data_IF_578905035026
#
_entry.id   IF_578905035026
#
_cell.length_a   1.000
_cell.length_b   1.000
_cell.length_c   1.000
_cell.angle_alpha   90.00
_cell.angle_beta   90.00
_cell.angle_gamma   90.00
#
_symmetry.space_group_name_H-M   'P 1'
#
loop_
_entity.id
_entity.type
_entity.pdbx_description
1 polymer ?
#
# COMPACT_ATOMS: atom_id res chain seq x y z
N UNK A 1 14.71 -9.13 -18.22
CA UNK A 1 13.99 -8.16 -17.47
C UNK A 1 13.22 -8.46 -16.40
N UNK A 2 13.10 -7.72 -15.43
CA UNK A 2 12.24 -8.27 -14.12
C UNK A 2 10.95 -8.16 -15.09
N UNK A 3 9.84 -8.65 -15.17
CA UNK A 3 8.25 -8.91 -15.62
C UNK A 3 7.28 -8.48 -15.13
N UNK A 4 7.77 -8.36 -13.27
CA UNK A 4 6.71 -7.97 -12.60
C UNK A 4 6.81 -6.47 -12.72
N UNK A 5 4.95 -6.23 -12.00
CA UNK A 5 5.11 -4.53 -11.84
C UNK A 5 5.34 -3.98 -10.53
N UNK A 6 5.74 -2.83 -10.82
CA UNK A 6 6.41 -1.98 -10.22
C UNK A 6 5.58 -1.56 -9.07
N UNK A 7 5.89 -1.73 -8.25
CA UNK A 7 5.55 -1.88 -6.56
C UNK A 7 5.34 -0.47 -5.16
N UNK A 8 4.56 0.18 -4.65
CA UNK A 8 4.75 0.62 -3.45
C UNK A 8 4.40 -0.11 -2.38
N UNK A 9 4.53 -1.23 -1.88
CA UNK A 9 4.14 -1.90 -0.35
C UNK A 9 3.68 -1.39 0.98
N UNK A 10 2.97 -1.67 1.37
CA UNK A 10 2.36 -1.25 2.58
C UNK A 10 1.40 -1.99 3.24
N UNK A 11 2.06 -2.50 4.61
CA UNK A 11 1.70 -3.15 5.47
C UNK A 11 0.77 -2.39 6.68
N UNK A 12 -0.32 -3.11 6.45
CA UNK A 12 -1.15 -2.36 7.82
C UNK A 12 -0.91 -3.32 9.23
N UNK A 13 -1.43 -2.62 10.34
CA UNK A 13 -1.61 -3.32 11.57
C UNK A 13 -2.39 -4.55 11.89
N UNK A 14 -2.04 -5.13 13.16
CA UNK A 14 -2.85 -6.55 13.40
C UNK A 14 -1.92 -7.06 14.60
N UNK A 15 -0.90 -6.63 15.06
CA UNK A 15 -0.16 -7.26 15.93
C UNK A 15 0.51 -8.41 15.41
N UNK A 16 -0.01 -9.66 16.15
CA UNK A 16 0.93 -11.08 16.46
C UNK A 16 0.08 -11.92 14.99
N UNK A 17 -1.20 -11.12 14.35
CA UNK A 17 -1.38 -11.40 12.66
C UNK A 17 -0.42 -11.09 11.96
N UNK A 18 0.21 -10.10 12.08
CA UNK A 18 1.63 -9.83 11.02
C UNK A 18 2.65 -10.96 11.10
N UNK A 19 2.79 -11.95 11.49
CA UNK A 19 3.42 -13.08 11.50
C UNK A 19 3.65 -13.65 10.27
N UNK A 20 2.06 -13.31 9.72
CA UNK A 20 1.78 -13.57 8.52
C UNK A 20 2.36 -12.91 7.22
N UNK A 21 2.66 -11.93 7.81
CA UNK A 21 3.73 -11.18 6.75
C UNK A 21 4.79 -11.72 6.13
N UNK A 22 5.36 -13.10 7.23
CA UNK A 22 6.71 -13.10 6.42
C UNK A 22 7.00 -14.13 5.56
N UNK A 23 5.71 -15.11 5.02
CA UNK A 23 5.35 -15.68 4.35
C UNK A 23 4.48 -14.59 3.05
N UNK A 24 4.11 -14.14 3.14
CA UNK A 24 3.33 -12.90 2.78
C UNK A 24 5.12 -12.56 1.95
N UNK A 25 5.95 -12.02 2.33
CA UNK A 25 7.39 -11.34 1.88
C UNK A 25 7.87 -12.49 1.19
N UNK A 26 7.89 -13.33 1.36
CA UNK A 26 8.30 -14.81 0.87
C UNK A 26 8.02 -14.73 -0.44
N UNK A 27 6.42 -14.90 -0.70
CA UNK A 27 6.01 -14.46 -1.73
C UNK A 27 6.26 -13.38 -3.17
N UNK A 28 6.39 -12.36 -2.21
CA UNK A 28 7.00 -11.00 -2.99
C UNK A 28 8.29 -11.11 -4.10
N UNK A 29 9.10 -11.73 -2.90
CA UNK A 29 10.43 -12.64 -3.03
C UNK A 29 10.32 -13.25 -4.51
N UNK A 30 10.16 -14.65 -4.22
CA UNK A 30 9.56 -15.23 -5.15
C UNK A 30 8.83 -15.04 -6.72
N UNK A 31 7.85 -14.17 -6.71
CA UNK A 31 7.57 -13.24 -7.36
C UNK A 31 8.58 -12.23 -8.18
N UNK A 32 9.40 -12.49 -7.64
CA UNK A 32 10.61 -10.58 -8.30
C UNK A 32 10.29 -9.49 -7.66
N UNK A 33 9.29 -9.48 -6.94
CA UNK A 33 8.78 -8.04 -6.36
C UNK A 33 10.04 -7.66 -5.34
N UNK A 34 10.30 -6.47 -5.61
CA UNK A 34 11.44 -5.72 -4.45
C UNK A 34 10.83 -4.12 -4.80
N UNK A 35 10.52 -3.73 -3.68
CA UNK A 35 9.71 -2.63 -3.39
C UNK A 35 11.04 -1.46 -3.40
N UNK A 36 10.74 -0.39 -3.95
CA UNK A 36 11.64 0.79 -3.31
C UNK A 36 10.88 1.84 -2.31
N UNK A 37 9.50 1.92 -2.62
CA UNK A 37 8.87 2.24 -1.23
C UNK A 37 8.11 1.38 -0.65
N UNK A 38 8.47 1.86 0.83
CA UNK A 38 7.93 0.79 1.66
C UNK A 38 7.02 1.75 2.68
N UNK A 39 5.71 1.32 3.40
CA UNK A 39 5.09 1.82 4.60
C UNK A 39 4.57 0.41 5.20
N UNK A 40 4.41 1.31 6.61
CA UNK A 40 3.47 0.56 7.84
C UNK A 40 3.34 1.05 8.92
N UNK A 41 2.34 0.48 9.15
CA UNK A 41 1.47 0.76 10.82
C UNK A 41 1.97 -0.54 11.54
N UNK A 42 1.85 0.09 13.34
CA UNK A 42 2.01 -1.00 14.23
C UNK A 42 3.46 -1.82 13.64
N UNK A 43 2.76 -3.52 13.85
CA UNK A 43 3.53 -4.35 12.77
C UNK A 43 4.15 -4.71 11.95
N UNK A 44 2.99 -3.66 10.59
CA UNK A 44 3.58 -3.40 10.06
C UNK A 44 4.66 -2.43 9.10
N UNK A 45 4.91 -1.28 10.20
CA UNK A 45 5.88 -1.04 10.47
C UNK A 45 7.38 -1.57 10.86
N UNK A 46 7.55 -2.52 11.00
CA UNK A 46 8.18 -3.26 11.66
C UNK A 46 9.01 -4.38 10.16
N UNK A 47 7.58 -4.63 9.53
CA UNK A 47 8.38 -5.39 8.53
C UNK A 47 8.48 -4.55 7.56
N UNK A 48 7.88 -3.06 7.18
CA UNK A 48 8.75 -2.22 6.17
C UNK A 48 9.62 -1.71 7.15
N UNK A 49 9.99 -1.51 8.12
CA UNK A 49 11.91 -0.51 8.17
C UNK A 49 12.53 -1.80 8.14
N UNK A 50 12.01 -3.30 8.43
CA UNK A 50 13.04 -4.53 7.94
C UNK A 50 13.66 -4.62 6.95
N UNK A 51 12.23 -4.56 6.03
CA UNK A 51 12.99 -4.89 4.44
C UNK A 51 13.42 -3.55 3.80
N UNK A 52 13.31 -2.53 4.56
CA UNK A 52 14.11 -0.85 4.01
C UNK A 52 15.66 -1.15 4.30
N UNK A 53 15.68 -1.90 5.46
CA UNK A 53 17.35 -1.83 5.63
C UNK A 53 18.15 -3.41 5.28
N UNK A 54 17.04 -4.14 4.62
CA UNK A 54 17.56 -5.22 3.82
C UNK A 54 18.03 -6.58 4.40
N UNK A 55 16.61 -6.90 5.27
CA UNK A 55 16.18 -8.27 5.98
C UNK A 55 15.50 -9.11 4.26
N UNK A 56 15.62 -10.35 4.41
CA UNK A 56 14.77 -11.06 3.68
C UNK A 56 13.97 -11.88 4.41
N UNK A 57 12.85 -12.84 3.98
CA UNK A 57 12.02 -13.20 4.59
C UNK A 57 12.65 -14.71 5.35
N UNK A 58 13.87 -15.43 5.15
CA UNK A 58 14.24 -16.16 6.01
C UNK A 58 14.70 -15.48 7.67
N UNK A 59 15.26 -14.67 7.32
CA UNK A 59 15.99 -13.74 8.44
C UNK A 59 15.04 -12.97 9.10
N UNK A 60 13.33 -12.42 8.72
CA UNK A 60 12.44 -12.08 9.34
C UNK A 60 11.58 -13.13 10.07
N UNK A 61 11.84 -14.61 9.51
CA UNK A 61 11.73 -16.18 9.93
C UNK A 61 11.62 -15.98 11.10
N UNK A 62 13.58 -16.24 11.38
CA UNK A 62 14.12 -16.13 12.32
C UNK A 62 13.85 -15.23 13.43
N UNK A 63 13.77 -14.40 13.42
CA UNK A 63 13.40 -12.91 14.26
C UNK A 63 12.35 -13.19 14.91
N UNK A 64 11.08 -13.68 14.30
CA UNK A 64 9.61 -13.50 14.88
C UNK A 64 8.85 -15.25 15.00
N UNK A 65 10.25 -15.90 14.79
CA UNK A 65 10.29 -17.64 15.66
C UNK A 65 10.52 -16.94 17.17
N UNK A 66 11.29 -16.09 17.93
CA UNK A 66 12.07 -15.51 19.24
C UNK A 66 10.95 -14.74 19.45
N UNK A 67 10.29 -13.83 18.84
CA UNK A 67 9.84 -12.86 19.20
C UNK A 67 8.41 -13.18 20.36
N UNK A 68 8.61 -13.06 21.52
CA UNK A 68 7.54 -13.33 22.94
C UNK A 68 7.32 -12.32 23.62
N UNK A 69 5.82 -12.40 24.50
CA UNK A 69 5.50 -11.20 25.44
C UNK A 69 6.47 -10.67 26.62
N UNK A 70 7.77 -11.53 26.47
CA UNK A 70 8.80 -10.90 27.03
C UNK A 70 9.48 -9.58 26.97
N UNK A 71 9.13 -9.58 25.58
CA UNK A 71 9.56 -7.94 25.10
C UNK A 71 8.88 -6.70 25.19
N UNK A 72 7.32 -7.12 26.15
CA UNK A 72 6.77 -6.05 26.04
C UNK A 72 6.40 -6.18 28.11
N UNK A 73 7.73 -6.79 29.25
CA UNK A 73 7.14 -7.11 30.19
C UNK A 73 8.48 -5.91 30.96
N UNK A 74 8.76 -4.79 30.65
CA UNK A 74 9.23 -3.91 31.22
C UNK A 74 8.11 -2.80 31.96
N UNK A 75 7.33 -3.46 33.07
CA UNK A 75 6.20 -3.76 33.37
C UNK A 75 6.13 -2.09 34.23
N UNK A 76 5.44 -1.23 33.56
CA UNK A 76 4.68 -0.08 34.52
C UNK A 76 3.46 -0.22 35.32
N UNK A 77 4.73 -0.12 36.89
CA UNK A 77 3.98 -0.23 38.37
C UNK A 77 3.17 1.50 37.88
N UNK A 78 2.67 2.08 37.05
CA UNK A 78 1.88 3.38 37.67
C UNK A 78 0.31 2.58 37.98
N UNK A 79 0.19 3.34 38.90
CA UNK A 79 -0.93 3.28 39.93
C UNK A 79 -1.32 5.12 39.07
N UNK A 80 -1.45 5.33 38.19
CA UNK A 80 -1.86 6.78 37.65
C UNK A 80 -2.82 6.08 36.31
N UNK A 81 -3.51 7.21 35.66
CA UNK A 81 -5.05 7.66 35.29
C UNK A 81 -4.93 6.66 33.66
N UNK A 82 -3.30 6.22 33.35
CA UNK A 82 -2.65 5.70 31.95
C UNK A 82 -2.51 4.05 31.85
N UNK A 83 -3.46 3.29 31.51
CA UNK A 83 -2.98 1.56 31.88
C UNK A 83 -2.15 1.43 30.83
N UNK A 84 -1.29 1.20 31.25
CA UNK A 84 -0.26 0.85 29.99
C UNK A 84 0.56 -0.86 30.71
N UNK A 85 0.92 -2.38 29.80
CA UNK A 85 1.29 -2.91 30.62
C UNK A 85 3.08 -2.50 30.64
N UNK A 86 3.42 -1.95 29.51
CA UNK A 86 4.57 -1.58 29.34
C UNK A 86 5.25 -0.35 28.96
N UNK A 87 6.57 -0.04 29.51
CA UNK A 87 7.27 1.32 29.31
C UNK A 87 7.66 1.32 27.67
N UNK A 88 7.99 0.26 27.21
CA UNK A 88 9.02 -0.13 25.63
C UNK A 88 9.78 0.41 25.62
N UNK A 89 10.89 0.25 26.63
CA UNK A 89 12.25 0.22 26.42
C UNK A 89 13.09 -1.13 25.93
N UNK A 90 12.59 -2.32 26.31
CA UNK A 90 12.99 -3.61 25.97
C UNK A 90 12.50 -3.84 24.28
N UNK A 91 11.49 -3.31 24.17
CA UNK A 91 11.26 -3.25 22.44
C UNK A 91 12.27 -2.34 21.86
N UNK A 92 12.27 -0.98 22.29
CA UNK A 92 12.85 -0.05 21.36
C UNK A 92 14.24 -0.20 21.49
N UNK A 93 15.00 -1.04 22.21
CA UNK A 93 16.39 -1.32 22.56
C UNK A 93 16.32 -2.83 21.27
N UNK A 94 15.39 -3.68 21.59
CA UNK A 94 15.16 -4.76 20.29
C UNK A 94 15.20 -4.56 18.86
N UNK A 95 14.34 -3.43 18.37
CA UNK A 95 13.67 -2.69 17.19
C UNK A 95 15.31 -2.41 17.02
N UNK A 96 16.07 -1.34 17.81
CA UNK A 96 17.18 -0.84 17.69
C UNK A 96 18.62 -1.80 17.07
N UNK A 97 18.47 -2.78 18.08
CA UNK A 97 19.31 -4.00 17.71
C UNK A 97 19.40 -4.59 16.00
N UNK A 98 18.23 -5.03 15.50
CA UNK A 98 17.53 -5.54 14.63
C UNK A 98 18.52 -4.66 13.55
N UNK A 99 17.72 -3.10 13.61
CA UNK A 99 17.88 -2.58 12.66
C UNK A 99 19.68 -2.00 12.34
N UNK A 100 20.41 -1.58 13.46
CA UNK A 100 21.84 -1.35 13.31
C UNK A 100 22.78 -2.48 13.15
N UNK A 101 22.39 -3.65 13.86
CA UNK A 101 23.13 -4.75 13.29
C UNK A 101 22.76 -5.22 11.69
N UNK A 102 21.70 -4.63 11.01
CA UNK A 102 21.64 -4.98 9.63
C UNK A 102 22.44 -4.00 8.88
N UNK A 103 22.24 -2.94 9.36
CA UNK A 103 22.66 -1.35 8.68
C UNK A 103 24.17 -1.36 8.72
N UNK A 104 24.87 -1.23 10.37
CA UNK A 104 26.16 -1.22 10.13
C UNK A 104 26.87 -2.74 9.90
N UNK A 105 26.70 -3.80 9.91
CA UNK A 105 27.13 -5.21 9.35
C UNK A 105 27.97 -5.58 11.07
N UNK A 106 29.01 -5.62 10.25
CA UNK A 106 30.01 -6.47 10.80
C UNK A 106 30.98 -5.50 11.97
N UNK A 107 30.62 -4.39 11.59
CA UNK A 107 30.66 -2.44 12.53
C UNK A 107 30.12 -2.67 13.27
N UNK A 108 28.75 -2.85 13.57
CA UNK A 108 27.74 -2.95 14.93
C UNK A 108 28.28 -3.24 15.98
N UNK A 109 28.54 -2.27 17.04
CA UNK A 109 28.63 -2.23 18.84
C UNK A 109 27.34 -1.76 19.17
N UNK A 110 27.44 -2.75 19.95
CA UNK A 110 26.04 -2.04 20.43
C UNK A 110 26.12 -1.06 21.67
N UNK A 111 25.13 0.28 21.66
CA UNK A 111 25.35 1.29 22.41
C UNK A 111 26.66 2.27 21.66
N UNK A 112 27.23 1.82 21.09
CA UNK A 112 28.55 2.60 20.46
C UNK A 112 28.58 3.06 18.95
N UNK A 113 27.85 3.00 17.83
CA UNK A 113 27.08 3.29 17.16
C UNK A 113 25.82 4.66 17.11
N UNK A 114 26.06 5.70 16.39
CA UNK A 114 24.75 6.22 16.04
C UNK A 114 23.83 5.57 15.85
N UNK A 115 22.37 6.10 16.19
CA UNK A 115 20.67 6.00 15.75
C UNK A 115 21.35 5.75 14.11
N UNK A 116 20.00 4.68 13.43
CA UNK A 116 20.36 4.59 12.40
C UNK A 116 18.55 5.60 11.69
N UNK A 117 18.70 6.66 10.87
CA UNK A 117 17.38 7.57 10.47
C UNK A 117 17.23 7.55 9.14
N UNK A 118 16.05 7.98 8.61
CA UNK A 118 15.59 7.81 7.35
C UNK A 118 15.96 8.33 6.78
N UNK A 119 16.93 9.31 6.65
CA UNK A 119 17.90 9.90 5.68
C UNK A 119 19.23 8.80 5.24
N UNK A 120 19.31 8.13 6.32
CA UNK A 120 20.70 6.85 6.34
C UNK A 120 20.13 5.63 5.32
N UNK A 121 19.13 5.43 5.09
CA UNK A 121 18.47 4.19 4.17
C UNK A 121 18.54 4.26 3.01
N UNK A 122 18.64 3.86 1.62
CA UNK A 122 18.47 3.79 0.61
C UNK A 122 16.95 4.21 0.09
N UNK A 123 16.11 2.87 0.76
CA UNK A 123 14.59 3.20 0.21
C UNK A 123 13.60 4.05 1.03
N UNK A 124 13.19 4.64 0.33
CA UNK A 124 11.95 5.19 0.85
C UNK A 124 10.87 4.34 1.86
N UNK A 125 11.08 4.81 3.09
CA UNK A 125 10.11 4.14 4.35
C UNK A 125 9.17 5.57 4.76
N UNK A 126 8.17 5.15 4.97
CA UNK A 126 6.82 6.02 5.85
C UNK A 126 6.83 5.11 7.26
N UNK A 127 7.10 5.65 8.15
CA UNK A 127 5.83 5.13 9.15
C UNK A 127 4.94 5.45 9.58
N UNK A 128 3.31 5.19 9.95
CA UNK A 128 2.42 5.77 10.04
C UNK A 128 2.33 5.77 11.54
N UNK A 129 2.15 6.71 11.97
CA UNK A 129 1.03 6.76 13.81
C UNK A 129 0.12 7.42 14.05
N UNK A 130 -0.99 7.68 14.96
CA UNK A 130 -1.66 8.53 15.11
C UNK A 130 -1.36 9.50 15.93
N UNK A 131 -1.97 10.99 15.59
CA UNK A 131 -2.01 12.15 16.66
C UNK A 131 -3.05 12.00 17.47
N UNK A 132 -3.53 11.74 18.59
CA UNK A 132 -4.27 11.64 19.58
C UNK A 132 -5.08 13.32 20.17
N UNK A 133 -4.59 14.22 19.41
CA UNK A 133 -5.28 15.49 19.95
C UNK A 133 -5.92 15.71 18.57
N UNK A 134 -5.52 15.51 17.34
CA UNK A 134 -6.22 15.82 16.58
C UNK A 134 -7.29 14.62 15.56
N UNK A 135 -6.55 13.50 15.74
CA UNK A 135 -7.25 11.98 15.14
C UNK A 135 -6.41 11.87 14.05
N UNK A 136 -5.32 12.73 13.32
CA UNK A 136 -5.04 12.63 12.96
C UNK A 136 -3.45 12.01 11.96
N UNK A 137 -3.00 11.36 11.03
CA UNK A 137 -1.91 10.84 10.56
C UNK A 137 -0.46 11.52 10.58
N UNK A 138 0.18 11.31 11.95
CA UNK A 138 2.03 11.82 11.71
C UNK A 138 2.74 10.76 11.16
N UNK A 139 3.06 11.19 10.27
CA UNK A 139 4.00 10.26 9.22
C UNK A 139 5.50 10.61 9.44
N UNK A 140 6.13 9.68 9.71
CA UNK A 140 7.43 9.55 10.13
C UNK A 140 8.34 8.79 8.86
N UNK A 141 9.11 9.83 8.18
CA UNK A 141 9.46 9.55 6.64
C UNK A 141 11.17 10.42 6.57
N UNK A 142 11.88 10.18 5.33
CA UNK A 142 12.76 10.82 4.62
C UNK A 142 12.25 12.49 4.08
N UNK A 143 11.51 12.54 4.15
CA UNK A 143 10.44 14.00 3.47
C UNK A 143 9.97 14.88 4.67
N UNK A 144 9.45 14.47 5.64
CA UNK A 144 9.14 15.06 6.83
C UNK A 144 10.35 15.19 8.41
N UNK A 145 10.77 14.04 8.71
CA UNK A 145 11.49 13.84 9.79
C UNK A 145 12.99 12.77 9.45
N UNK A 146 13.53 13.46 8.31
CA UNK A 146 15.02 12.99 7.86
C UNK A 146 16.28 12.48 9.23
N UNK A 147 16.50 13.33 10.27
CA UNK A 147 17.08 12.79 11.05
C UNK A 147 16.82 12.16 12.19
N UNK A 148 15.41 11.84 12.06
CA UNK A 148 14.19 11.22 13.35
C UNK A 148 15.13 9.38 12.84
N UNK A 149 14.98 8.68 14.39
CA UNK A 149 15.72 7.76 14.77
C UNK A 149 14.30 6.71 14.09
N UNK A 150 14.53 5.25 13.04
CA UNK A 150 13.60 4.58 12.71
C UNK A 150 13.06 3.54 13.68
N UNK A 151 14.00 3.28 14.45
CA UNK A 151 13.56 2.47 15.64
C UNK A 151 12.73 3.25 16.33
N UNK A 152 12.72 4.33 16.95
CA UNK A 152 11.65 5.32 17.59
C UNK A 152 10.29 5.62 17.14
N UNK A 153 10.31 5.69 15.80
CA UNK A 153 9.45 6.00 14.95
C UNK A 153 8.49 4.44 14.77
N UNK A 154 9.26 3.49 14.68
CA UNK A 154 8.18 2.34 14.66
C UNK A 154 7.94 1.84 16.33
N UNK A 155 8.80 2.34 17.24
CA UNK A 155 8.24 1.95 19.10
C UNK A 155 6.85 3.16 19.15
N UNK A 156 6.75 4.26 18.38
CA UNK A 156 5.34 5.06 18.56
C UNK A 156 4.38 4.35 17.64
N UNK A 157 4.89 4.30 16.49
CA UNK A 157 3.26 3.32 15.65
C UNK A 157 2.89 1.80 16.45
N UNK A 158 3.90 1.16 17.43
CA UNK A 158 3.09 0.05 17.94
C UNK A 158 2.93 0.54 19.46
N UNK A 159 2.58 1.50 19.60
CA UNK A 159 1.93 2.21 20.96
C UNK A 159 0.47 1.98 20.79
N UNK A 160 0.28 0.18 21.12
CA UNK A 160 -0.97 0.04 20.94
C UNK A 160 -1.59 0.47 22.59
N UNK A 161 -3.25 0.86 22.77
CA UNK A 161 -3.66 1.49 23.92
C UNK A 161 -3.71 0.05 24.74
N UNK A 162 -3.31 -0.14 25.81
CA UNK A 162 -3.21 -1.07 27.67
C UNK A 162 -1.70 -1.66 26.87
N UNK A 163 -1.25 -1.78 25.87
CA UNK A 163 -0.07 -2.50 26.07
C UNK A 163 1.35 -1.77 26.05
N UNK A 164 1.49 -0.61 25.82
CA UNK A 164 2.49 0.19 25.52
C UNK A 164 2.04 2.00 25.98
N UNK A 165 2.50 2.67 26.85
CA UNK A 165 2.82 3.84 26.91
C UNK A 165 3.13 4.44 25.81
N UNK A 166 1.58 5.72 25.65
CA UNK A 166 1.87 6.68 24.41
C UNK A 166 2.72 7.82 24.25
N UNK A 167 3.53 8.52 23.36
CA UNK A 167 4.52 9.09 22.91
C UNK A 167 4.54 10.62 23.37
N UNK A 168 4.76 11.56 23.88
CA UNK A 168 4.65 12.79 23.43
C UNK A 168 5.71 13.04 22.46
N UNK A 169 5.69 13.63 21.44
CA UNK A 169 5.93 14.12 20.28
C UNK A 169 5.70 15.40 20.26
N UNK A 170 6.56 16.47 20.34
CA UNK A 170 6.33 18.04 19.65
C UNK A 170 4.71 18.95 20.62
N UNK A 171 4.65 18.33 21.65
CA UNK A 171 3.86 18.54 22.40
C UNK A 171 2.47 17.75 21.86
N UNK A 172 2.76 16.76 21.64
CA UNK A 172 1.42 16.14 20.89
C UNK A 172 1.62 14.54 20.97
N UNK A 173 0.42 13.86 21.51
CA UNK A 173 0.51 12.45 21.89
C UNK A 173 0.05 11.51 21.04
N UNK A 174 1.34 11.02 20.62
CA UNK A 174 1.23 9.77 19.44
C UNK A 174 1.07 8.75 19.68
N UNK A 175 0.06 7.48 18.84
CA UNK A 175 0.02 6.58 19.41
C UNK A 175 -0.39 5.33 18.15
N UNK A 176 -0.09 4.25 18.64
CA UNK A 176 -0.10 2.84 17.07
C UNK A 176 -0.76 3.90 15.88
N UNK A 177 -0.43 3.49 14.80
CA UNK A 177 -0.70 4.11 13.43
C UNK A 177 -2.16 3.58 13.24
N UNK A 178 -2.33 2.20 13.47
CA UNK A 178 -3.54 0.82 13.17
C UNK A 178 -5.09 1.97 13.56
N UNK A 179 -5.25 3.08 14.14
CA UNK A 179 -6.14 3.54 14.54
C UNK A 179 -6.59 4.25 12.98
N UNK A 180 -5.37 3.83 12.11
CA UNK A 180 -6.13 4.82 10.77
C UNK A 180 -6.33 4.07 9.62
N UNK A 181 -6.60 2.95 10.53
CA UNK A 181 -6.90 1.71 9.15
C UNK A 181 -8.00 2.26 8.50
N UNK A 182 -8.89 2.49 9.04
CA UNK A 182 -10.53 3.34 8.04
C UNK A 182 -10.22 3.83 6.99
N UNK A 183 -8.48 4.28 6.89
CA UNK A 183 -8.28 5.23 5.63
C UNK A 183 -7.40 3.88 5.07
N UNK A 184 -7.04 3.85 3.50
CA UNK A 184 -6.48 3.26 2.68
C UNK A 184 -4.88 4.09 2.92
N UNK A 185 -3.93 3.21 3.13
CA UNK A 185 -2.23 3.83 4.05
C UNK A 185 -2.15 4.49 2.94
N UNK A 186 -2.04 4.79 1.37
CA UNK A 186 -1.74 5.41 0.65
C UNK A 186 -2.05 6.82 0.34
N UNK A 187 -3.37 7.07 1.25
CA UNK A 187 -3.91 8.46 1.04
C UNK A 187 -3.45 8.83 2.58
N UNK A 188 -2.73 8.12 3.56
CA UNK A 188 -2.06 9.00 4.51
C UNK A 188 -1.05 9.80 4.82
N UNK A 189 -0.49 9.76 3.26
CA UNK A 189 0.59 10.16 2.86
C UNK A 189 0.62 10.59 1.43
N UNK A 190 1.27 12.09 1.15
CA UNK A 190 1.53 12.15 -0.34
C UNK A 190 2.79 11.11 -0.95
N UNK A 191 3.46 10.63 0.25
CA UNK A 191 4.54 10.07 -0.53
C UNK A 191 4.36 8.84 -1.10
N UNK A 192 3.22 8.62 -0.75
CA UNK A 192 3.01 6.84 -1.02
C UNK A 192 2.41 6.39 -2.20
N UNK A 193 0.95 7.67 -3.04
CA UNK A 193 1.61 7.85 -4.44
C UNK A 193 2.02 8.18 -5.52
N UNK A 194 2.70 7.12 -5.78
CA UNK A 194 3.94 7.76 -6.84
C UNK A 194 3.15 7.63 -8.04
N UNK A 195 3.58 7.85 -9.09
CA UNK A 195 3.03 7.84 -10.56
C UNK A 195 3.26 6.25 -11.20
N UNK A 196 4.28 6.30 -10.98
CA UNK A 196 5.13 5.17 -11.81
C UNK A 196 4.96 3.46 -11.20
N UNK A 197 4.36 4.01 -9.58
CA UNK A 197 4.32 2.75 -9.00
C UNK A 197 2.41 2.63 -8.71
N UNK A 198 2.51 1.31 -8.85
CA UNK A 198 0.93 0.49 -8.32
C UNK A 198 1.23 0.59 -6.63
N UNK A 199 0.14 0.32 -6.20
CA UNK A 199 0.00 0.16 -4.94
C UNK A 199 -0.66 -0.89 -4.65
N UNK A 200 0.40 -1.88 -3.51
CA UNK A 200 0.34 -3.00 -2.76
C UNK A 200 0.06 -3.18 -1.32
N UNK A 201 -1.22 -2.68 -1.21
CA UNK A 201 -1.37 -3.04 0.08
C UNK A 201 -1.87 -3.92 1.10
N UNK A 202 -1.66 -4.72 1.53
CA UNK A 202 -1.88 -5.81 2.75
C UNK A 202 -2.45 -5.31 3.98
N UNK A 203 -3.23 -6.15 4.37
CA UNK A 203 -4.43 -5.97 5.20
C UNK A 203 -4.68 -7.36 6.06
N UNK A 204 -4.13 -7.35 7.56
CA UNK A 204 -4.27 -8.01 8.31
C UNK A 204 -5.53 -8.22 9.12
N UNK A 205 -7.04 -9.00 8.66
CA UNK A 205 -7.85 -9.79 9.48
C UNK A 205 -7.71 -10.98 10.14
N UNK A 206 -9.02 -11.26 10.82
CA UNK A 206 -9.49 -12.49 11.02
C UNK A 206 -10.66 -12.35 11.44
N UNK A 207 -11.41 -13.70 11.95
CA UNK A 207 -12.60 -13.60 12.59
C UNK A 207 -13.08 -14.11 13.82
N UNK A 208 -13.56 -13.92 14.84
CA UNK A 208 -14.09 -14.15 16.32
C UNK A 208 -15.10 -15.73 15.68
N UNK A 209 -14.48 -16.38 16.20
CA UNK A 209 -15.33 -18.47 16.52
C UNK A 209 -16.10 -17.92 17.50
N UNK A 210 -17.66 -17.74 17.39
CA UNK A 210 -18.85 -18.04 18.39
C UNK A 210 -18.92 -19.26 18.90
N UNK A 211 -18.48 -20.04 18.45
CA UNK A 211 -18.04 -22.21 19.01
C UNK A 211 -17.87 -21.82 20.92
N UNK A 212 -16.73 -21.15 21.60
CA UNK A 212 -16.67 -20.71 22.74
C UNK A 212 -17.63 -20.11 23.42
N UNK A 213 -18.75 -20.64 24.12
CA UNK A 213 -19.42 -20.26 25.30
C UNK A 213 -18.94 -19.46 26.90
N UNK A 214 -17.33 -19.34 26.60
CA UNK A 214 -17.04 -18.55 28.08
C UNK A 214 -16.35 -17.54 27.20
N UNK A 215 -16.79 -15.96 26.64
CA UNK A 215 -16.46 -15.67 25.94
C UNK A 215 -15.37 -14.68 27.50
N UNK A 216 -14.08 -13.94 27.37
CA UNK A 216 -13.46 -13.05 28.04
C UNK A 216 -13.37 -12.31 28.06
N UNK A 217 -13.10 -11.38 28.73
CA UNK A 217 -12.84 -9.87 28.31
C UNK A 217 -11.84 -9.30 27.28
N UNK A 218 -10.75 -10.18 26.92
CA UNK A 218 -10.17 -9.92 25.75
C UNK A 218 -10.75 -10.86 24.59
N UNK A 219 -11.31 -11.78 24.64
CA UNK A 219 -12.15 -12.44 23.80
C UNK A 219 -12.73 -11.30 22.97
N UNK A 220 -13.90 -10.44 23.75
CA UNK A 220 -14.72 -9.61 23.82
C UNK A 220 -14.14 -8.20 22.64
N UNK A 221 -12.65 -7.72 23.42
CA UNK A 221 -11.90 -6.76 22.91
C UNK A 221 -11.34 -7.31 21.68
N UNK A 222 -10.96 -8.47 21.27
CA UNK A 222 -10.42 -8.88 19.93
C UNK A 222 -11.22 -9.01 19.08
N UNK A 223 -12.81 -9.67 19.77
CA UNK A 223 -14.11 -9.61 18.70
C UNK A 223 -13.95 -8.27 18.32
N UNK A 224 -14.69 -6.93 19.03
CA UNK A 224 -14.31 -5.87 18.75
C UNK A 224 -14.02 -5.37 17.62
N UNK A 225 -12.27 -5.50 18.17
CA UNK A 225 -11.36 -4.96 17.18
C UNK A 225 -11.12 -5.58 15.65
N UNK A 226 -11.82 -6.64 15.59
CA UNK A 226 -11.52 -7.77 14.33
C UNK A 226 -12.92 -7.15 13.69
N UNK A 227 -13.71 -6.90 14.06
CA UNK A 227 -15.70 -6.40 13.73
C UNK A 227 -14.78 -4.86 13.04
N UNK A 228 -14.22 -4.59 13.54
CA UNK A 228 -13.70 -2.52 13.41
C UNK A 228 -13.27 -2.53 12.18
N UNK A 229 -12.07 -3.67 11.92
CA UNK A 229 -10.87 -3.33 11.11
C UNK A 229 -11.51 -4.34 9.76
N UNK A 230 -12.25 -4.91 10.36
CA UNK A 230 -13.37 -6.17 8.91
C UNK A 230 -14.04 -5.29 8.18
N UNK A 231 -14.53 -4.54 9.33
CA UNK A 231 -15.82 -3.40 8.42
C UNK A 231 -14.82 -2.62 7.51
N UNK A 232 -13.87 -1.81 7.97
CA UNK A 232 -12.84 -0.78 7.42
C UNK A 232 -12.13 -1.60 6.14
N UNK A 233 -11.75 -2.51 6.40
CA UNK A 233 -11.47 -3.16 5.16
C UNK A 233 -12.11 -3.83 3.91
N UNK A 234 -13.30 -4.03 4.29
CA UNK A 234 -14.30 -4.05 3.58
C UNK A 234 -15.07 -3.28 2.80
N UNK A 235 -14.82 -1.77 3.29
CA UNK A 235 -15.29 -0.59 2.73
C UNK A 235 -14.35 -0.20 1.63
N UNK A 236 -12.87 -0.40 2.19
CA UNK A 236 -12.12 0.05 1.13
C UNK A 236 -11.60 -1.03 0.23
N UNK A 237 -11.68 -2.33 0.42
CA UNK A 237 -11.87 -2.87 -1.12
C UNK A 237 -12.72 -2.56 -1.58
N UNK A 238 -14.13 -2.91 -1.57
CA UNK A 238 -15.33 -2.28 -2.30
C UNK A 238 -15.16 -1.43 -3.35
N UNK A 239 -13.99 -0.39 -2.47
CA UNK A 239 -14.04 1.17 -3.33
C UNK A 239 -13.23 0.96 -4.45
N UNK A 240 -11.72 0.60 -3.97
CA UNK A 240 -10.48 0.48 -4.49
C UNK A 240 -10.35 -0.92 -4.99
N UNK A 241 -10.06 -1.77 -4.99
CA UNK A 241 -9.55 -3.08 -5.10
C UNK A 241 -10.02 -3.50 -6.57
N UNK A 242 -11.08 -2.94 -7.33
CA UNK A 242 -11.73 -3.06 -8.78
C UNK A 242 -10.45 -1.91 -9.76
N UNK A 243 -10.02 -1.18 -8.91
CA UNK A 243 -8.95 0.23 -9.90
C UNK A 243 -8.05 -0.28 -9.93
N UNK A 244 -6.98 0.29 -11.02
CA UNK A 244 -5.59 -0.36 -12.00
C UNK A 244 -4.83 -0.13 -10.96
N UNK A 245 -4.56 0.96 -10.51
CA UNK A 245 -3.73 1.41 -9.19
C UNK A 245 -3.49 0.78 -8.16
N UNK A 246 -4.77 0.51 -7.95
CA UNK A 246 -4.32 -0.04 -6.54
C UNK A 246 -4.66 -2.22 -6.05
N UNK A 247 -3.98 -2.53 -5.90
CA UNK A 247 -4.38 -4.00 -5.23
C UNK A 247 -4.07 -4.02 -3.82
N UNK A 248 -4.84 -5.16 -3.45
CA UNK A 248 -5.07 -5.06 -2.23
C UNK A 248 -5.10 -6.59 -1.58
N UNK A 249 -3.95 -7.16 -0.55
CA UNK A 249 -4.04 -8.19 -0.54
C UNK A 249 -4.42 -8.54 1.27
N UNK A 250 -6.29 -9.16 1.30
CA UNK A 250 -6.51 -9.03 2.63
C UNK A 250 -6.22 -10.41 3.05
N UNK A 251 -4.92 -10.46 4.53
CA UNK A 251 -4.71 -11.70 4.93
C UNK A 251 -5.48 -12.52 6.13
N UNK A 252 -6.04 -13.28 5.54
CA UNK A 252 -7.32 -13.49 6.82
C UNK A 252 -6.33 -14.52 7.73
N UNK A 253 -6.32 -14.44 9.30
CA UNK A 253 -5.61 -15.18 9.75
C UNK A 253 -6.08 -16.12 10.62
N UNK A 254 -7.48 -16.38 10.79
CA UNK A 254 -8.18 -16.93 11.23
C UNK A 254 -9.03 -16.25 12.88
N UNK A 255 -8.92 -17.80 13.37
CA UNK A 255 -9.77 -16.87 15.12
C UNK A 255 -8.31 -16.58 15.56
N UNK A 256 -6.99 -16.05 15.33
CA UNK A 256 -6.35 -15.67 15.98
C UNK A 256 -6.77 -14.07 17.03
N UNK A 257 -6.55 -14.16 17.92
CA UNK A 257 -6.71 -13.16 19.08
C UNK A 257 -5.47 -12.54 18.74
N UNK A 258 -5.25 -11.21 18.73
CA UNK A 258 -4.63 -10.22 18.42
C UNK A 258 -3.37 -10.14 19.68
N UNK A 259 -3.27 -10.33 20.63
CA UNK A 259 -2.76 -9.89 21.56
C UNK A 259 -2.08 -10.99 22.30
N UNK A 260 -2.45 -11.96 21.72
CA UNK A 260 -1.75 -13.40 22.09
C UNK A 260 -0.23 -13.58 22.01
N UNK A 261 0.68 -13.08 22.32
CA UNK A 261 2.00 -13.02 21.81
C UNK A 261 2.86 -14.06 21.93
N UNK A 262 2.32 -15.30 22.79
CA UNK A 262 2.81 -16.99 23.67
C UNK A 262 2.56 -17.76 22.73
N UNK A 263 1.79 -17.12 21.23
CA UNK A 263 1.65 -18.94 20.19
C UNK A 263 2.47 -19.03 19.90
N UNK A 264 2.45 -20.81 20.15
CA UNK A 264 3.43 -21.51 19.65
C UNK A 264 3.99 -21.47 18.05
N UNK A 265 5.50 -22.56 18.02
CA UNK A 265 6.34 -22.23 16.90
C UNK A 265 5.39 -22.86 15.83
N UNK A 266 4.43 -24.11 15.96
CA UNK A 266 3.45 -24.25 15.30
C UNK A 266 2.43 -23.53 14.84
N UNK A 267 2.00 -22.68 15.37
CA UNK A 267 0.71 -21.78 14.95
C UNK A 267 1.64 -20.64 14.04
N UNK A 268 2.64 -20.34 14.58
CA UNK A 268 3.78 -19.35 13.86
C UNK A 268 4.18 -19.65 12.52
N UNK A 269 4.50 -20.91 12.12
CA UNK A 269 4.91 -21.92 10.80
C UNK A 269 2.90 -21.69 10.19
N UNK A 270 2.08 -21.81 10.61
CA UNK A 270 0.98 -22.00 9.89
C UNK A 270 0.46 -20.39 9.62
N UNK A 271 0.45 -19.43 10.25
CA UNK A 271 0.23 -18.10 10.04
C UNK A 271 1.36 -17.40 8.65
N UNK A 272 2.65 -18.18 8.84
CA UNK A 272 3.38 -17.95 7.74
C UNK A 272 2.74 -18.38 6.56
N UNK A 273 2.41 -19.57 6.95
CA UNK A 273 1.79 -20.37 5.15
C UNK A 273 1.10 -19.87 4.81
N UNK A 274 -0.21 -19.67 5.71
CA UNK A 274 -1.53 -18.56 5.45
C UNK A 274 -0.80 -17.54 4.69
N UNK A 275 -0.07 -16.70 5.03
CA UNK A 275 0.68 -15.42 4.33
C UNK A 275 0.57 -15.81 3.01
N UNK A 276 2.11 -16.84 2.82
CA UNK A 276 2.05 -16.98 1.60
C UNK A 276 1.22 -17.67 1.01
N UNK A 277 0.57 -18.69 1.11
CA UNK A 277 -0.82 -19.00 0.24
C UNK A 277 -1.08 -18.17 -0.24
N UNK A 278 -2.05 -17.28 0.52
CA UNK A 278 -3.15 -16.33 0.31
C UNK A 278 -2.07 -14.76 -0.54
N UNK A 279 -0.83 -14.81 -0.49
CA UNK A 279 -0.11 -14.01 -1.46
C UNK A 279 -0.11 -14.12 -2.80
N UNK A 280 -0.47 -15.41 -3.14
CA UNK A 280 0.55 -16.82 -4.15
C UNK A 280 -1.04 -16.61 -4.80
N UNK A 281 -1.82 -16.74 -4.70
CA UNK A 281 -2.40 -17.28 -4.75
C UNK A 281 -3.58 -15.67 -5.20
N UNK A 282 -3.21 -14.64 -4.91
CA UNK A 282 -3.60 -13.47 -5.25
C UNK A 282 -3.08 -13.07 -6.35
N UNK A 283 -1.76 -13.10 -6.58
CA UNK A 283 -0.41 -13.20 -7.51
C UNK A 283 -1.74 -14.16 -8.42
N UNK A 284 -1.07 -15.64 -8.45
CA UNK A 284 -1.48 -16.51 -9.70
C UNK A 284 -2.90 -16.83 -10.04
N UNK A 285 -4.13 -16.52 -8.86
CA UNK A 285 -5.41 -16.34 -9.48
C UNK A 285 -6.38 -15.28 -9.49
N UNK A 286 -6.15 -14.18 -8.34
CA UNK A 286 -7.63 -12.92 -8.23
C UNK A 286 -6.65 -12.12 -9.49
N UNK A 287 -5.00 -11.47 -9.44
CA UNK A 287 -4.73 -10.47 -10.21
C UNK A 287 -4.86 -10.67 -11.75
N UNK A 288 -4.68 -11.76 -12.19
CA UNK A 288 -5.25 -12.17 -13.95
C UNK A 288 -5.78 -11.98 -14.27
N UNK A 289 -7.49 -12.23 -13.20
CA UNK A 289 -8.73 -12.02 -13.73
C UNK A 289 -9.40 -10.36 -13.63
N UNK A 290 -8.44 -10.10 -12.39
CA UNK A 290 -8.93 -8.30 -12.49
C UNK A 290 -8.00 -7.79 -13.83
N UNK A 291 -6.82 -7.76 -14.28
CA UNK A 291 -5.64 -7.22 -15.24
C UNK A 291 -6.65 -7.54 -16.14
N UNK A 292 -6.99 -8.19 -16.96
CA UNK A 292 -7.83 -9.08 -17.80
C UNK A 292 -9.01 -8.05 -18.25
N UNK A 293 -10.05 -7.68 -17.04
CA UNK A 293 -10.83 -6.77 -17.30
C UNK A 293 -11.02 -5.17 -17.75
N UNK A 294 -9.58 -4.72 -16.92
CA UNK A 294 -8.79 -3.33 -16.93
C UNK A 294 -8.45 -3.35 -18.69
N UNK A 295 -7.43 -4.34 -18.63
CA UNK A 295 -6.92 -4.61 -19.89
C UNK A 295 -8.19 -4.12 -20.95
N UNK A 296 -9.01 -4.84 -20.76
CA UNK A 296 -10.32 -4.48 -22.22
C UNK A 296 -10.42 -3.37 -22.03
N UNK A 297 -10.66 -2.29 -20.86
CA UNK A 297 -11.28 -0.88 -20.64
C UNK A 297 -10.45 -0.20 -20.76
N UNK A 298 -9.16 -0.09 -21.50
CA UNK A 298 -7.86 0.16 -21.65
C UNK A 298 -8.17 0.19 -23.31
N UNK A 299 -8.38 -0.80 -24.18
CA UNK A 299 -8.63 -1.48 -25.29
C UNK A 299 -9.70 -0.20 -25.58
N UNK A 300 -10.90 -0.42 -24.82
CA UNK A 300 -11.89 0.58 -25.40
C UNK A 300 -11.21 2.15 -25.40
N UNK A 301 -10.50 2.52 -24.83
CA UNK A 301 -10.38 4.02 -24.54
C UNK A 301 -9.20 4.29 -26.19
N UNK A 302 -8.17 2.84 -26.25
CA UNK A 302 -7.37 3.15 -27.58
C UNK A 302 -7.62 3.04 -28.42
N UNK A 303 -8.95 2.38 -28.47
CA UNK A 303 -9.92 1.59 -29.56
C UNK A 303 -10.40 3.93 -30.53
N UNK A 304 -10.87 4.34 -29.11
CA UNK A 304 -11.16 5.65 -29.82
C UNK A 304 -10.39 6.60 -29.91
N UNK A 305 -9.07 6.44 -29.33
CA UNK A 305 -8.00 7.61 -29.86
C UNK A 305 -7.54 7.52 -30.47
N UNK A 306 -7.21 5.75 -31.28
CA UNK A 306 -6.69 5.56 -32.55
C UNK A 306 -7.82 5.75 -33.98
N UNK A 307 -8.99 6.04 -33.45
CA UNK A 307 -9.86 6.60 -34.40
C UNK A 307 -10.40 7.88 -34.49
N UNK A 308 -9.56 8.80 -33.46
CA UNK A 308 -9.60 10.13 -33.24
C UNK A 308 -8.41 10.45 -34.03
N UNK A 309 -7.34 10.23 -34.39
CA UNK A 309 -6.46 10.03 -34.41
C UNK A 309 -6.52 10.49 -36.25
N UNK A 310 -6.84 8.89 -36.69
CA UNK A 310 -7.32 8.87 -38.36
C UNK A 310 -8.40 10.04 -38.84
N UNK A 311 -9.26 10.29 -37.88
CA UNK A 311 -10.06 11.53 -38.42
C UNK A 311 -9.49 12.66 -38.43
N UNK A 312 -8.94 13.21 -37.54
CA UNK A 312 -7.72 14.39 -37.62
C UNK A 312 -6.79 14.21 -38.40
N UNK A 313 -5.99 13.14 -39.04
CA UNK A 313 -5.58 12.88 -40.44
C UNK A 313 -5.89 12.96 -41.48
N UNK A 314 -7.28 12.99 -41.24
CA UNK A 314 -8.13 12.81 -42.54
C UNK A 314 -8.84 14.25 -42.79
N UNK A 315 -8.35 15.10 -42.41
CA UNK A 315 -8.69 16.42 -41.96
C UNK A 315 -10.53 16.33 -41.67
N UNK A 316 -11.00 15.54 -40.96
CA UNK A 316 -12.71 15.10 -40.29
C UNK A 316 -12.84 15.97 -39.13
N UNK A 317 -12.57 17.10 -38.92
CA UNK A 317 -12.27 17.57 -37.35
C UNK A 317 -13.54 17.43 -36.53
N UNK A 318 -14.63 17.51 -37.23
CA UNK A 318 -16.03 17.77 -36.88
C UNK A 318 -16.54 16.33 -36.31
N UNK A 319 -16.15 14.82 -36.73
CA UNK A 319 -16.28 13.71 -36.58
C UNK A 319 -15.39 13.10 -35.86
N UNK A 320 -14.22 13.72 -35.74
CA UNK A 320 -13.10 13.53 -34.25
C UNK A 320 -13.47 14.33 -33.13
N UNK A 321 -14.26 15.01 -33.01
CA UNK A 321 -14.78 16.30 -31.58
C UNK A 321 -16.45 15.22 -31.50
N UNK A 322 -16.88 14.64 -32.34
CA UNK A 322 -18.03 13.44 -31.95
C UNK A 322 -17.51 12.28 -31.50
N UNK A 323 -16.32 11.76 -31.80
CA UNK A 323 -15.61 10.11 -31.24
C UNK A 323 -14.93 10.64 -30.26
N UNK A 324 -14.52 11.75 -29.69
CA UNK A 324 -13.99 12.36 -28.44
C UNK A 324 -15.29 12.26 -27.74
N UNK A 325 -16.55 12.31 -27.55
CA UNK A 325 -18.01 13.07 -27.26
C UNK A 325 -17.95 11.21 -26.89
N UNK A 326 -18.26 10.27 -27.66
CA UNK A 326 -17.99 8.75 -27.28
C UNK A 326 -17.06 8.63 -26.24
N UNK A 327 -15.72 8.73 -26.51
CA UNK A 327 -14.96 8.48 -25.35
C UNK A 327 -15.13 8.88 -24.06
N UNK A 328 -15.76 10.33 -24.24
CA UNK A 328 -16.26 10.72 -22.98
C UNK A 328 -17.51 10.03 -21.96
N UNK A 329 -18.52 9.43 -23.04
CA UNK A 329 -19.51 9.13 -22.75
C UNK A 329 -18.88 7.10 -22.05
N UNK A 330 -17.88 6.51 -22.67
CA UNK A 330 -17.72 5.27 -21.71
C UNK A 330 -16.73 5.85 -20.81
N UNK A 331 -16.04 6.67 -21.03
CA UNK A 331 -15.17 7.23 -19.45
C UNK A 331 -16.05 7.53 -18.27
N UNK A 332 -17.60 7.91 -18.54
CA UNK A 332 -18.05 7.80 -17.46
C UNK A 332 -18.41 6.77 -16.14
N UNK A 333 -17.96 5.37 -17.24
CA UNK A 333 -18.17 4.35 -16.36
C UNK A 333 -16.92 3.92 -16.39
N UNK A 334 -15.54 4.32 -16.96
CA UNK A 334 -14.16 4.05 -17.23
C UNK A 334 -13.49 4.88 -15.66
N UNK A 335 -13.89 5.71 -15.93
CA UNK A 335 -12.88 6.80 -14.89
C UNK A 335 -12.43 6.70 -13.27
N UNK A 336 -13.64 5.34 -12.89
CA UNK A 336 -13.39 4.81 -11.75
C UNK A 336 -12.22 3.59 -11.70
N UNK A 337 -12.45 3.06 -12.70
CA UNK A 337 -11.38 2.20 -12.59
C UNK A 337 -9.76 2.37 -13.53
N UNK A 338 -9.59 3.05 -14.73
CA UNK A 338 -8.10 3.31 -14.82
C UNK A 338 -7.73 3.92 -14.14
N UNK A 339 -6.31 4.39 -13.98
CA UNK A 339 -5.22 5.48 -13.52
C UNK A 339 -5.48 6.70 -13.79
N UNK A 340 -5.67 7.48 -12.52
CA UNK A 340 -6.10 8.94 -12.74
C UNK A 340 -5.15 9.48 -13.58
N UNK A 341 -4.09 9.40 -13.57
CA UNK A 341 -3.05 10.22 -14.15
C UNK A 341 -3.52 10.08 -16.02
N UNK A 342 -3.82 8.77 -16.31
CA UNK A 342 -4.27 8.42 -17.81
C UNK A 342 -5.68 9.43 -17.98
N UNK A 343 -6.74 9.46 -17.12
CA UNK A 343 -7.91 9.99 -16.81
C UNK A 343 -7.92 11.65 -17.13
N UNK A 344 -6.70 12.51 -16.10
CA UNK A 344 -6.73 13.66 -16.29
C UNK A 344 -5.44 13.97 -17.37
N UNK A 345 -5.02 12.99 -18.14
CA UNK A 345 -4.39 13.25 -19.51
C UNK A 345 -5.26 13.51 -20.51
N UNK A 346 -6.30 12.71 -20.48
CA UNK A 346 -7.37 12.46 -21.52
C UNK A 346 -8.31 13.75 -21.50
N UNK A 347 -8.64 14.01 -20.26
CA UNK A 347 -9.28 15.37 -19.88
C UNK A 347 -8.66 16.37 -20.37
N UNK A 348 -7.03 16.82 -20.25
CA UNK A 348 -6.73 17.46 -20.67
C UNK A 348 -6.32 17.93 -22.24
N UNK A 349 -6.32 16.85 -23.06
CA UNK A 349 -6.28 16.63 -23.83
C UNK A 349 -7.81 17.07 -25.03
N UNK A 350 -8.82 16.72 -23.97
CA UNK A 350 -10.15 17.39 -24.44
C UNK A 350 -10.35 18.78 -24.77
N UNK A 351 -9.41 19.29 -23.53
CA UNK A 351 -9.78 20.59 -23.22
C UNK A 351 -9.06 21.42 -24.10
N UNK A 352 -7.59 21.03 -24.50
CA UNK A 352 -6.99 21.36 -25.30
C UNK A 352 -7.37 21.34 -26.92
N UNK A 353 -7.80 20.00 -27.05
CA UNK A 353 -8.44 19.87 -28.48
C UNK A 353 -9.72 20.56 -28.96
N UNK A 354 -10.71 21.14 -27.88
CA UNK A 354 -11.66 21.69 -28.13
C UNK A 354 -11.05 23.26 -28.71
N UNK A 355 -10.38 23.63 -27.76
CA UNK A 355 -10.21 25.10 -27.58
C UNK A 355 -9.25 25.32 -28.92
N UNK A 356 -9.08 24.50 -29.76
CA UNK A 356 -7.77 24.58 -30.97
C UNK A 356 -9.05 24.48 -32.22
N UNK A 357 -10.33 23.86 -31.94
CA UNK A 357 -10.78 23.94 -33.53
C UNK A 357 -11.49 25.26 -33.75
N UNK A 358 -11.09 25.23 -35.18
CA UNK A 358 -11.64 26.58 -35.89
C UNK A 358 -12.62 26.17 -36.74
N UNK A 359 -13.81 27.10 -36.60
CA UNK A 359 -15.28 26.52 -37.10
C UNK A 359 -15.44 27.75 -38.61
N UNK A 360 -15.74 27.61 -39.72
CA UNK A 360 -15.70 28.74 -40.51
C UNK A 360 -17.07 29.59 -40.52
N UNK A 361 -16.50 30.93 -40.64
CA UNK A 361 -18.29 32.10 -40.46
C UNK A 361 -19.24 31.39 -41.66
N UNK A 362 -19.01 31.58 -42.86
CA UNK A 362 -19.62 30.65 -43.64
C UNK A 362 -18.74 29.24 -44.97
N UNK A 363 -20.21 28.27 -45.00
CA UNK A 363 -19.78 27.42 -45.48
C UNK A 363 -17.96 26.85 -45.26
N UNK A 364 -17.46 25.64 -44.60
CA UNK A 364 -16.39 25.29 -45.24
C UNK A 364 -15.93 23.86 -43.90
N UNK A 365 -14.84 23.44 -43.86
CA UNK A 365 -14.76 22.26 -42.62
C UNK A 365 -13.96 23.03 -41.98
N UNK A 366 -14.46 22.34 -40.23
CA UNK A 366 -13.66 23.19 -39.35
C UNK A 366 -12.21 22.13 -39.24
N UNK A 367 -11.33 23.06 -39.21
CA UNK A 367 -9.70 23.16 -39.53
C UNK A 367 -9.18 23.15 -37.65
N UNK A 368 -7.87 22.62 -37.25
CA UNK A 368 -7.40 22.62 -36.15
C UNK A 368 -6.07 23.67 -35.91
N UNK A 369 -6.23 24.84 -35.43
CA UNK A 369 -5.45 25.72 -35.11
C UNK A 369 -4.53 24.87 -34.42
N UNK A 370 -2.55 25.00 -34.53
CA UNK A 370 -1.68 24.51 -33.77
C UNK A 370 -1.82 22.76 -34.11
N UNK A 371 -2.21 22.20 -35.56
CA UNK A 371 -2.35 20.85 -35.60
C UNK A 371 -1.20 20.26 -35.37
N UNK A 372 -0.10 20.13 -35.80
CA UNK A 372 1.39 19.73 -35.27
C UNK A 372 1.44 19.37 -33.48
N UNK A 373 0.97 20.31 -32.97
CA UNK A 373 1.15 20.34 -31.42
C UNK A 373 0.08 18.81 -30.73
N UNK A 374 -1.49 19.47 -31.47
CA UNK A 374 -2.51 18.70 -31.36
C UNK A 374 -1.92 16.94 -31.34
N UNK A 375 -1.73 16.94 -32.59
CA UNK A 375 -1.42 15.39 -33.11
C UNK A 375 -0.18 14.87 -32.02
N UNK A 376 0.36 15.97 -31.79
CA UNK A 376 1.93 15.39 -30.97
C UNK A 376 1.52 14.54 -29.72
N UNK A 377 0.32 15.63 -28.83
CA UNK A 377 0.12 14.86 -27.89
C UNK A 377 -0.59 13.75 -27.74
N UNK A 378 -1.57 13.66 -28.84
CA UNK A 378 -2.75 12.67 -29.37
C UNK A 378 -1.95 11.25 -29.19
N UNK A 379 -0.87 11.68 -30.10
CA UNK A 379 0.11 10.55 -30.39
C UNK A 379 1.04 10.11 -28.92
N UNK A 380 1.70 11.15 -28.12
CA UNK A 380 1.75 11.15 -26.93
C UNK A 380 0.76 9.99 -25.96
N UNK A 381 -0.49 10.21 -25.90
CA UNK A 381 -0.89 9.60 -25.30
C UNK A 381 -1.92 8.02 -25.63
N UNK A 382 -1.98 8.11 -27.29
CA UNK A 382 -2.00 6.64 -27.87
C UNK A 382 -0.47 5.60 -27.05
N UNK A 383 1.01 6.40 -27.03
CA UNK A 383 1.64 5.60 -26.87
C UNK A 383 1.35 5.69 -25.17
N UNK A 384 1.22 6.40 -24.87
CA UNK A 384 1.19 5.44 -23.29
C UNK A 384 -0.11 4.79 -22.63
N UNK A 385 -0.91 5.01 -23.51
CA UNK A 385 -2.20 3.77 -23.33
C UNK A 385 -2.28 2.20 -24.23
N UNK A 386 -1.20 2.68 -24.91
CA UNK A 386 -0.76 1.14 -25.41
C UNK A 386 0.67 0.56 -25.08
N UNK A 387 1.09 1.05 -24.27
CA UNK A 387 2.19 1.04 -23.06
C UNK A 387 2.02 0.24 -22.42
N UNK A 388 0.47 0.75 -21.74
CA UNK A 388 -0.20 0.52 -20.50
C UNK A 388 -0.81 -1.36 -20.98
N UNK A 389 -1.99 -1.22 -21.79
CA UNK A 389 -2.12 -2.54 -22.86
C UNK A 389 -0.72 -3.70 -22.84
N UNK A 390 0.20 -2.76 -23.42
CA UNK A 390 1.02 -4.02 -23.33
C UNK A 390 1.64 -4.61 -21.86
N UNK A 391 1.77 -3.76 -20.97
CA UNK A 391 2.01 -3.98 -19.45
C UNK A 391 1.20 -5.21 -18.98
N UNK A 392 -0.10 -4.80 -19.23
CA UNK A 392 -0.88 -5.91 -18.49
C UNK A 392 -0.91 -6.92 -19.27
N UNK A 393 -0.95 -7.28 -20.87
CA UNK A 393 -0.46 -8.42 -21.39
C UNK A 393 0.59 -9.29 -21.50
N UNK A 394 1.91 -8.49 -20.83
CA UNK A 394 3.06 -9.46 -20.87
C UNK A 394 2.84 -10.03 -19.06
N UNK A 395 2.08 -9.30 -18.45
CA UNK A 395 1.42 -9.89 -17.16
C UNK A 395 0.89 -11.11 -17.10
N UNK A 396 -0.69 -10.70 -18.00
CA UNK A 396 -1.15 -11.89 -18.30
C UNK A 396 -0.47 -13.30 -19.58
N UNK A 397 0.25 -12.71 -19.95
CA UNK A 397 0.96 -13.94 -20.60
C UNK A 397 1.97 -14.75 -19.80
N UNK A 398 2.19 -14.61 -18.57
CA UNK A 398 2.51 -15.42 -17.43
C UNK A 398 1.66 -15.72 -16.39
N UNK A 399 0.64 -14.95 -16.44
CA UNK A 399 -0.22 -15.46 -15.73
C UNK A 399 -1.58 -15.28 -15.91
N UNK A 400 -2.08 -16.50 -16.77
CA UNK A 400 -3.64 -16.63 -17.83
C UNK A 400 -4.52 -16.05 -16.39
N UNK A 401 -5.49 -15.62 -16.96
CA UNK A 401 -6.37 -15.34 -16.42
C UNK A 401 -7.45 -16.54 -16.36
N UNK A 402 -7.95 -17.19 -15.69
CA UNK A 402 -8.90 -18.51 -15.28
C UNK A 402 -10.36 -18.37 -16.01
#
# INVERSE_FOLDING_TARGET
>A
MNKSFKYTCLFGGGAIRGVSYIGAVKALEELGITPQTLAGSSVGSIIAALLAVGYNSGELKEIFLKVNFDLFRDISLGLGPIFALSKGEVFLDWLRDLIESKFYGEKYKKGANRSVTFKDIDKNLVIITTNLSNFECKEFSRYETPDFEIASAIRISCCMPGLMKPIEYNKTILVDGDLQKSWPMWKLSKNLLLNDERILEFRLEGYYDDNNNNLSGLDYANAVYSCMTAMSTSFITNIYAGKDKFDYIVLNTGDVVVVDFNINANKRNELMKIGYDQTMEYFKQILPCKKSKIKDNYFVILNHLNKINKLISSNNILKAKMQLGDLFTDLCDLHNIIDLTDYEDLKSFKNLFLQNIIYPPLFGKAKINNERFIKTELTRMIKNITDKVAELENYLALYPAK
#
